data_IF_667526263381
#
_entry.id   IF_667526263381
#
_cell.length_a   1.000
_cell.length_b   1.000
_cell.length_c   1.000
_cell.angle_alpha   90.00
_cell.angle_beta   90.00
_cell.angle_gamma   90.00
#
_symmetry.space_group_name_H-M   'P 1'
#
loop_
_entity.id
_entity.type
_entity.pdbx_description
1 polymer ?
#
# COMPACT_ATOMS: atom_id res chain seq x y z
N UNK A 1 1.74 24.70 7.50
CA UNK A 1 2.40 23.13 7.92
C UNK A 1 2.97 22.50 6.94
N UNK A 2 4.24 21.70 6.65
CA UNK A 2 4.85 20.48 6.65
C UNK A 2 3.87 19.40 6.16
N UNK A 3 3.16 18.74 4.89
CA UNK A 3 2.06 17.78 5.15
C UNK A 3 3.04 16.55 5.90
N UNK A 4 2.20 15.94 6.47
CA UNK A 4 2.99 14.22 6.78
C UNK A 4 3.51 13.68 5.77
N UNK A 5 4.72 13.85 5.49
CA UNK A 5 4.90 12.77 4.84
C UNK A 5 5.33 11.18 5.73
N UNK A 6 4.47 10.58 5.25
CA UNK A 6 4.66 8.96 6.08
C UNK A 6 4.07 9.42 7.00
N UNK A 7 3.36 7.63 7.64
CA UNK A 7 3.13 7.37 8.94
C UNK A 7 4.08 7.30 9.85
N UNK A 8 3.52 7.89 11.28
CA UNK A 8 4.50 7.97 12.29
C UNK A 8 5.66 6.58 12.29
N UNK A 9 6.46 6.15 12.76
CA UNK A 9 7.27 5.38 13.30
C UNK A 9 6.78 4.66 14.18
N UNK A 10 6.83 3.28 14.24
CA UNK A 10 6.05 2.84 15.48
C UNK A 10 7.18 3.22 17.08
N UNK A 11 6.49 3.60 17.65
CA UNK A 11 7.58 3.83 18.90
C UNK A 11 8.00 2.42 20.04
N UNK A 12 9.26 1.90 19.20
CA UNK A 12 9.89 0.85 19.99
C UNK A 12 10.72 0.08 18.93
N UNK A 13 11.48 0.27 18.40
CA UNK A 13 12.68 -0.13 18.09
C UNK A 13 12.65 -1.73 17.26
N UNK A 14 11.66 -1.99 16.65
CA UNK A 14 11.51 -2.68 15.28
C UNK A 14 11.73 -2.01 14.13
N UNK A 15 12.78 -2.15 13.33
CA UNK A 15 12.02 -1.27 12.03
C UNK A 15 11.66 -2.08 11.11
N UNK A 16 11.18 -3.09 11.34
CA UNK A 16 10.69 -4.29 9.99
C UNK A 16 9.20 -4.93 11.13
N UNK A 17 8.52 -4.05 11.08
CA UNK A 17 7.31 -4.26 11.92
C UNK A 17 6.11 -4.72 10.50
N UNK A 18 6.38 -4.20 9.39
CA UNK A 18 5.00 -4.09 8.57
C UNK A 18 5.76 -5.06 7.37
N UNK A 19 4.59 -6.03 6.95
CA UNK A 19 4.46 -7.04 6.14
C UNK A 19 3.60 -6.93 4.72
N UNK A 20 4.43 -6.25 3.71
CA UNK A 20 3.33 -6.01 2.21
C UNK A 20 3.25 -7.21 1.40
N UNK A 21 1.96 -7.47 0.81
CA UNK A 21 1.98 -8.52 0.43
C UNK A 21 0.91 -7.67 -1.07
N UNK A 22 1.66 -8.24 -2.54
CA UNK A 22 1.20 -7.81 -3.99
C UNK A 22 0.36 -9.09 -4.03
N UNK A 23 -1.51 -8.76 -4.05
CA UNK A 23 -1.99 -10.20 -3.85
C UNK A 23 -2.48 -10.57 -5.32
N UNK A 24 -2.62 -9.62 -6.62
CA UNK A 24 -2.45 -10.06 -7.84
C UNK A 24 -2.00 -8.56 -8.41
N UNK A 25 -2.29 -8.82 -9.88
CA UNK A 25 -1.95 -7.49 -10.66
C UNK A 25 -3.20 -7.04 -11.76
N UNK A 26 -4.15 -7.75 -11.41
CA UNK A 26 -5.33 -7.04 -12.57
C UNK A 26 -6.13 -6.15 -11.49
N UNK A 27 -6.57 -4.96 -12.75
CA UNK A 27 -7.16 -3.93 -12.00
C UNK A 27 -8.11 -3.53 -12.84
N UNK A 28 -9.18 -2.82 -11.80
CA UNK A 28 -9.87 -2.44 -12.98
C UNK A 28 -10.45 -1.05 -13.36
N UNK A 29 -8.74 -0.47 -13.31
CA UNK A 29 -8.48 0.97 -13.80
C UNK A 29 -7.02 0.32 -14.31
N UNK A 30 -6.92 1.03 -15.15
CA UNK A 30 -4.94 1.44 -15.93
C UNK A 30 -4.56 2.72 -15.52
N UNK A 31 -4.12 2.83 -14.69
CA UNK A 31 -3.58 4.46 -13.94
C UNK A 31 -2.02 4.54 -15.04
N UNK A 32 -2.30 5.27 -15.08
CA UNK A 32 -0.76 5.92 -16.44
C UNK A 32 0.75 5.81 -15.17
N UNK A 33 0.68 5.81 -13.99
CA UNK A 33 1.78 6.00 -13.22
C UNK A 33 1.80 4.91 -12.55
N UNK A 34 1.33 4.05 -12.42
CA UNK A 34 0.67 2.00 -11.89
C UNK A 34 2.44 1.35 -11.92
N UNK A 35 2.76 2.03 -10.48
CA UNK A 35 4.24 1.49 -9.92
C UNK A 35 4.16 -0.42 -9.79
N UNK A 36 2.93 -0.96 -9.45
CA UNK A 36 2.98 -2.33 -10.14
C UNK A 36 2.62 -2.64 -11.40
N UNK A 37 2.66 -2.22 -12.41
CA UNK A 37 2.20 -2.13 -13.81
C UNK A 37 1.08 -3.16 -13.53
N UNK A 38 -0.15 -2.45 -13.10
CA UNK A 38 -1.41 -3.39 -12.98
C UNK A 38 -1.87 -2.34 -14.14
N UNK A 39 -3.15 -3.06 -14.80
CA UNK A 39 -4.00 -3.30 -15.75
C UNK A 39 -5.42 -3.85 -15.77
N UNK A 40 -6.04 -3.62 -16.96
CA UNK A 40 -7.54 -4.39 -17.25
C UNK A 40 -6.87 -5.44 -17.67
N UNK A 41 -7.09 -6.35 -16.97
CA UNK A 41 -6.57 -8.02 -17.98
C UNK A 41 -5.51 -8.30 -17.68
N UNK A 42 -4.46 -7.92 -16.96
CA UNK A 42 -3.00 -7.62 -16.31
C UNK A 42 -3.56 -9.31 -15.73
N UNK A 43 -2.34 -10.05 -15.68
CA UNK A 43 -2.48 -11.39 -15.08
C UNK A 43 -2.88 -11.67 -13.43
N UNK A 44 -3.57 -11.91 -12.78
CA UNK A 44 -4.22 -12.52 -11.67
C UNK A 44 -3.28 -13.33 -10.63
N UNK A 45 -1.99 -13.40 -11.15
CA UNK A 45 -1.18 -14.24 -10.62
C UNK A 45 -0.66 -13.49 -9.67
N UNK A 46 -0.79 -14.00 -7.82
CA UNK A 46 -0.05 -13.05 -7.18
C UNK A 46 0.87 -14.40 -5.87
N UNK A 47 0.66 -13.84 -4.92
CA UNK A 47 0.84 -15.15 -3.67
C UNK A 47 -0.66 -15.74 -3.85
N UNK A 48 -0.62 -17.19 -3.73
CA UNK A 48 -1.41 -18.29 -3.35
C UNK A 48 -2.06 -17.82 -1.99
N UNK A 49 -3.47 -18.44 -1.82
CA UNK A 49 -3.85 -18.33 -0.62
C UNK A 49 -3.00 -19.03 0.89
N UNK A 50 -2.19 -20.13 0.75
CA UNK A 50 -1.80 -20.99 1.75
C UNK A 50 -0.31 -20.23 2.21
N UNK A 51 0.23 -19.50 1.04
CA UNK A 51 1.39 -19.11 0.76
C UNK A 51 1.10 -17.83 1.79
N UNK A 52 -0.16 -16.66 1.48
CA UNK A 52 -0.17 -15.45 2.13
C UNK A 52 -0.29 -16.00 3.68
N UNK A 53 -0.76 -17.11 4.21
CA UNK A 53 -1.27 -17.64 5.62
C UNK A 53 -0.45 -18.13 6.19
N UNK A 54 0.61 -18.29 5.36
CA UNK A 54 2.43 -19.45 5.99
C UNK A 54 3.46 -17.81 6.04
N UNK A 55 2.79 -16.66 5.09
CA UNK A 55 3.56 -15.41 5.30
C UNK A 55 3.60 -14.93 6.39
N UNK A 56 2.20 -14.52 7.22
CA UNK A 56 1.55 -14.16 8.32
C UNK A 56 1.76 -14.60 9.34
N UNK A 57 1.88 -15.55 9.47
CA UNK A 57 2.42 -16.65 10.52
C UNK A 57 4.04 -16.42 10.62
N UNK A 58 4.80 -16.64 10.07
CA UNK A 58 6.45 -15.98 9.82
C UNK A 58 6.48 -14.38 9.98
N UNK A 59 5.78 -13.82 9.46
CA UNK A 59 5.84 -12.97 10.23
C UNK A 59 5.47 -12.31 11.38
N UNK A 60 4.30 -12.67 12.17
CA UNK A 60 4.15 -12.48 13.20
C UNK A 60 5.16 -13.40 13.94
N UNK A 61 6.12 -14.58 14.40
CA UNK A 61 6.81 -14.90 14.69
C UNK A 61 8.15 -14.68 14.66
N UNK A 62 8.40 -13.46 13.41
CA UNK A 62 9.14 -12.18 13.46
C UNK A 62 8.88 -11.04 14.48
N UNK A 63 7.92 -10.85 14.77
CA UNK A 63 7.56 -9.71 15.57
C UNK A 63 7.08 -8.73 14.68
N UNK A 64 6.41 -8.69 13.49
CA UNK A 64 5.53 -7.89 12.62
C UNK A 64 4.24 -7.93 12.96
N UNK A 65 3.41 -6.42 12.69
CA UNK A 65 2.37 -6.07 13.75
C UNK A 65 1.40 -5.68 12.88
N UNK A 66 2.11 -5.09 11.65
CA UNK A 66 1.17 -4.86 10.41
C UNK A 66 1.10 -5.65 9.43
N UNK A 67 0.28 -5.82 8.56
CA UNK A 67 -0.28 -6.19 7.28
C UNK A 67 -0.89 -5.35 5.91
N UNK A 68 -0.13 -5.43 4.89
CA UNK A 68 -0.28 -4.48 4.08
C UNK A 68 -0.57 -5.11 2.94
N UNK A 69 -2.13 -5.12 2.43
CA UNK A 69 -2.74 -6.24 1.39
C UNK A 69 -2.73 -5.30 -0.15
N UNK A 70 -1.90 -5.56 -1.10
CA UNK A 70 -2.35 -4.22 -2.03
C UNK A 70 -1.88 -5.06 -3.66
N UNK A 71 -1.78 -4.23 -4.85
CA UNK A 71 -1.48 -5.74 -6.11
C UNK A 71 -2.67 -5.59 -6.67
N UNK A 72 -2.80 -5.38 -7.86
CA UNK A 72 -3.60 -4.92 -8.82
C UNK A 72 -4.92 -4.16 -7.85
N UNK A 73 -5.92 -4.41 -8.03
CA UNK A 73 -6.80 -4.08 -7.17
C UNK A 73 -7.58 -5.32 -6.23
N UNK A 74 -7.48 -5.54 -5.06
CA UNK A 74 -7.02 -6.61 -4.12
C UNK A 74 -8.97 -7.32 -3.95
N UNK A 75 -9.64 -6.38 -4.54
CA UNK A 75 -11.01 -6.53 -4.10
C UNK A 75 -11.85 -7.43 -5.70
N UNK A 76 -10.88 -7.45 -6.33
CA UNK A 76 -11.02 -8.11 -8.06
C UNK A 76 -11.10 -9.83 -7.38
N UNK A 77 -10.44 -10.16 -6.42
CA UNK A 77 -9.51 -11.46 -5.76
C UNK A 77 -11.28 -11.68 -5.47
N UNK A 78 -11.58 -13.17 -5.27
CA UNK A 78 -12.41 -13.43 -4.78
C UNK A 78 -11.95 -14.02 -2.85
N UNK A 79 -10.28 -14.64 -3.04
CA UNK A 79 -9.96 -15.22 -2.05
C UNK A 79 -9.32 -14.34 -0.62
N UNK A 80 -9.50 -12.55 -1.70
CA UNK A 80 -9.01 -11.59 -0.70
C UNK A 80 -9.83 -11.17 0.79
N UNK A 81 -10.94 -11.82 1.05
CA UNK A 81 -11.69 -11.66 2.34
C UNK A 81 -11.04 -12.92 3.02
N UNK A 82 -10.84 -14.24 2.42
CA UNK A 82 -10.12 -15.16 3.97
C UNK A 82 -8.54 -14.58 3.82
N UNK A 83 -8.05 -13.69 3.23
CA UNK A 83 -6.74 -13.19 3.33
C UNK A 83 -6.75 -11.92 4.31
N UNK A 84 -7.89 -11.41 4.60
CA UNK A 84 -8.48 -10.31 5.55
C UNK A 84 -8.74 -10.77 6.41
N UNK A 85 -9.51 -12.35 6.56
CA UNK A 85 -10.27 -12.68 8.13
C UNK A 85 -8.87 -13.29 8.65
N UNK A 86 -7.89 -14.26 7.68
CA UNK A 86 -6.88 -14.21 8.49
C UNK A 86 -5.73 -13.38 8.88
N UNK A 87 -5.48 -12.48 8.63
CA UNK A 87 -4.37 -11.03 9.15
C UNK A 87 -5.20 -10.72 9.84
N UNK A 88 -6.69 -10.34 10.09
CA UNK A 88 -7.27 -9.31 11.08
C UNK A 88 -7.04 -10.23 12.53
N UNK A 89 -7.23 -11.88 12.64
CA UNK A 89 -7.05 -12.46 13.58
C UNK A 89 -5.58 -12.21 14.51
N UNK A 90 -4.76 -11.77 14.00
CA UNK A 90 -2.90 -11.84 14.20
C UNK A 90 -2.70 -10.61 14.18
N UNK A 91 -3.06 -9.42 13.04
CA UNK A 91 -2.29 -8.23 12.93
C UNK A 91 -3.18 -6.94 12.78
N UNK A 92 -2.64 -5.77 12.61
CA UNK A 92 -3.49 -4.83 11.83
C UNK A 92 -3.22 -5.02 10.69
N UNK A 93 -4.50 -4.88 9.83
CA UNK A 93 -4.61 -4.80 8.44
C UNK A 93 -5.11 -3.73 7.72
N UNK A 94 -4.15 -3.02 6.64
CA UNK A 94 -4.35 -1.94 6.17
C UNK A 94 -4.59 -3.05 3.99
N UNK A 95 -5.69 -2.18 3.67
CA UNK A 95 -6.37 -2.84 2.30
C UNK A 95 -6.11 -1.77 1.70
N UNK A 96 -4.94 -1.63 0.28
CA UNK A 96 -4.85 -0.62 -0.33
C UNK A 96 -6.28 -0.90 -1.84
N UNK A 97 -6.96 0.42 -1.96
CA UNK A 97 -7.84 0.05 -3.12
C UNK A 97 -8.25 1.44 -3.55
N UNK A 98 -8.77 1.05 -4.81
CA UNK A 98 -9.12 2.26 -5.53
C UNK A 98 -10.84 2.71 -4.99
N UNK A 99 -11.42 1.58 -4.83
CA UNK A 99 -12.83 1.51 -3.70
C UNK A 99 -14.00 1.12 -4.58
N UNK A 100 -13.67 1.33 -5.78
CA UNK A 100 -14.81 1.17 -7.20
C UNK A 100 -16.09 0.07 -6.34
N UNK A 101 -15.12 -1.10 -6.46
CA UNK A 101 -15.46 -2.35 -6.22
C UNK A 101 -16.75 -2.72 -4.62
N UNK A 102 -16.34 -1.76 -3.90
CA UNK A 102 -16.92 -1.82 -2.07
C UNK A 102 -18.15 -1.38 -2.25
N UNK A 103 -19.36 -2.61 -3.33
CA UNK A 103 -20.28 -1.84 -3.09
C UNK A 103 -21.31 -3.44 -2.94
N UNK A 104 -22.65 -3.44 -2.81
CA UNK A 104 -22.98 -4.76 -2.85
C UNK A 104 -22.36 -5.83 -2.53
N UNK A 105 -22.55 -7.73 -2.66
CA UNK A 105 -21.69 -8.46 -2.31
C UNK A 105 -20.21 -8.25 -1.93
N UNK A 106 -19.55 -7.22 -2.11
CA UNK A 106 -18.69 -7.32 -1.41
C UNK A 106 -18.17 -6.32 -0.17
N UNK A 107 -19.30 -5.55 -0.28
CA UNK A 107 -19.34 -4.23 0.92
C UNK A 107 -20.12 -5.36 2.19
N UNK A 108 -21.11 -6.05 1.74
CA UNK A 108 -21.40 -7.03 2.60
C UNK A 108 -20.89 -7.96 3.31
N UNK A 109 -19.97 -8.47 2.87
CA UNK A 109 -18.45 -9.80 2.77
C UNK A 109 -17.29 -8.88 3.70
N UNK A 110 -17.00 -7.45 3.63
CA UNK A 110 -16.29 -6.86 4.48
C UNK A 110 -17.39 -6.77 5.42
N UNK A 111 -18.32 -6.43 5.90
CA UNK A 111 -19.36 -6.31 7.41
C UNK A 111 -19.20 -7.46 7.76
N UNK A 112 -19.30 -8.32 7.25
CA UNK A 112 -19.51 -9.97 7.97
C UNK A 112 -18.04 -10.20 8.57
N UNK A 113 -16.93 -9.50 8.10
CA UNK A 113 -15.39 -10.14 8.92
C UNK A 113 -15.21 -9.47 10.57
N UNK A 114 -14.83 -10.32 10.70
CA UNK A 114 -14.60 -10.50 12.73
C UNK A 114 -13.19 -9.27 12.36
N UNK A 115 -13.46 -9.22 13.78
CA UNK A 115 -11.67 -8.06 14.02
C UNK A 115 -11.85 -6.90 13.37
N UNK A 116 -13.07 -6.25 12.46
CA UNK A 116 -13.11 -4.99 12.00
C UNK A 116 -12.58 -3.97 11.71
N UNK A 117 -12.02 -3.49 13.82
CA UNK A 117 -11.59 -2.46 14.31
C UNK A 117 -10.08 -2.34 13.74
N UNK A 118 -9.36 -3.74 13.00
CA UNK A 118 -8.22 -3.75 12.91
C UNK A 118 -8.07 -3.47 11.52
N UNK A 119 -9.20 -3.15 10.77
CA UNK A 119 -9.41 -2.95 9.03
C UNK A 119 -9.37 -1.59 9.06
N UNK A 120 -8.30 -0.99 8.61
CA UNK A 120 -8.17 0.10 7.61
C UNK A 120 -8.18 -0.30 6.52
N UNK A 121 -9.16 0.41 5.58
CA UNK A 121 -9.37 0.53 4.09
C UNK A 121 -8.37 1.53 3.48
N UNK A 122 -7.78 1.72 2.64
CA UNK A 122 -6.43 3.03 2.26
C UNK A 122 -7.15 3.10 0.92
N UNK A 123 -8.04 4.24 1.00
CA UNK A 123 -8.55 4.10 -0.79
C UNK A 123 -7.68 5.65 -1.41
N UNK A 124 -7.42 5.04 -2.41
CA UNK A 124 -6.88 5.88 -3.23
C UNK A 124 -6.92 7.16 -4.01
N UNK A 125 -6.86 8.37 -3.60
CA UNK A 125 -7.16 9.70 -4.10
C UNK A 125 -6.34 10.69 -4.72
N UNK A 126 -5.82 11.05 -5.79
CA UNK A 126 -4.99 11.98 -6.26
C UNK A 126 -5.12 13.27 -6.75
N UNK A 127 -6.54 13.79 -6.51
CA UNK A 127 -7.09 15.13 -7.09
C UNK A 127 -8.06 15.73 -5.81
N UNK A 128 -8.50 17.10 -5.90
CA UNK A 128 -9.62 17.54 -4.88
C UNK A 128 -10.75 17.61 -5.39
N UNK A 129 -10.81 17.27 -7.07
CA UNK A 129 -11.99 17.02 -8.14
C UNK A 129 -11.43 16.46 -9.19
N UNK A 130 -12.41 15.49 -9.94
CA UNK A 130 -12.30 14.98 -10.81
C UNK A 130 -11.70 15.18 -12.00
N UNK A 131 -11.45 16.14 -12.06
CA UNK A 131 -10.18 16.46 -13.36
C UNK A 131 -8.90 16.24 -13.30
N UNK A 132 -8.78 16.38 -11.59
CA UNK A 132 -7.10 16.09 -11.15
C UNK A 132 -6.94 14.63 -11.04
N UNK A 133 -8.07 13.75 -10.09
CA UNK A 133 -7.40 12.94 -9.95
C UNK A 133 -7.95 11.78 -11.48
N UNK A 134 -9.13 11.98 -12.14
CA UNK A 134 -9.21 11.12 -13.67
C UNK A 134 -8.05 11.29 -14.40
N UNK A 135 -7.02 12.58 -14.69
CA UNK A 135 -5.86 12.38 -15.14
C UNK A 135 -5.33 11.26 -15.23
N UNK A 136 -4.89 11.00 -14.35
CA UNK A 136 -4.01 9.55 -14.20
C UNK A 136 -4.99 8.41 -14.20
N UNK A 137 -6.16 8.40 -13.72
CA UNK A 137 -6.56 7.04 -13.06
C UNK A 137 -8.01 6.76 -13.96
N UNK A 138 -7.97 7.43 -14.98
CA UNK A 138 -9.31 7.16 -15.85
C UNK A 138 -10.74 7.83 -15.78
N UNK A 139 -10.98 8.53 -17.02
CA UNK A 139 -12.77 9.03 -16.45
C UNK A 139 -13.05 8.54 -15.30
N UNK A 140 -14.33 9.38 -14.55
CA UNK A 140 -15.46 9.10 -13.44
C UNK A 140 -14.68 8.31 -12.23
N UNK A 141 -13.35 8.38 -12.00
CA UNK A 141 -12.21 7.08 -10.89
C UNK A 141 -12.81 8.16 -9.56
N UNK A 142 -12.95 9.76 -9.89
CA UNK A 142 -12.94 10.39 -8.95
C UNK A 142 -14.26 9.92 -7.70
N UNK A 143 -15.28 10.51 -8.57
CA UNK A 143 -16.63 10.05 -7.99
C UNK A 143 -16.65 9.10 -7.26
N UNK A 144 -16.18 7.83 -8.42
CA UNK A 144 -16.66 6.75 -7.63
C UNK A 144 -15.83 6.43 -6.26
N UNK A 145 -14.70 6.76 -6.07
CA UNK A 145 -13.52 6.76 -5.43
C UNK A 145 -14.27 7.97 -3.84
N UNK A 146 -14.52 8.70 -3.86
CA UNK A 146 -15.62 9.64 -3.56
C UNK A 146 -17.17 8.79 -2.70
N UNK A 147 -17.49 7.81 -3.75
CA UNK A 147 -18.67 7.64 -3.86
C UNK A 147 -18.31 6.23 -2.46
N UNK A 148 -17.06 5.80 -2.47
CA UNK A 148 -16.58 4.48 -2.02
C UNK A 148 -16.29 5.17 -0.65
N UNK A 149 -15.62 6.28 -0.19
CA UNK A 149 -15.37 6.44 1.07
C UNK A 149 -17.04 6.64 1.71
N UNK A 150 -17.99 7.49 1.02
CA UNK A 150 -18.78 7.84 1.98
C UNK A 150 -19.40 6.59 2.25
N UNK A 151 -19.68 5.40 1.38
CA UNK A 151 -20.06 4.05 1.82
C UNK A 151 -19.61 3.56 3.16
N UNK A 152 -18.21 3.65 3.08
CA UNK A 152 -17.12 2.78 3.78
C UNK A 152 -17.20 3.63 5.37
N UNK A 153 -17.76 4.95 5.45
CA UNK A 153 -17.56 5.53 6.28
C UNK A 153 -18.94 5.31 7.38
N UNK A 154 -19.82 5.49 5.91
CA UNK A 154 -21.20 4.68 6.79
C UNK A 154 -21.54 3.66 7.25
N UNK A 155 -20.64 3.02 6.70
CA UNK A 155 -21.03 0.65 7.61
C UNK A 155 -19.28 1.49 8.87
N UNK A 156 -19.01 2.23 9.10
CA UNK A 156 -18.38 2.61 10.27
C UNK A 156 -16.82 1.58 10.23
N UNK A 157 -16.32 1.24 8.72
CA UNK A 157 -14.82 1.23 8.07
C UNK A 157 -14.24 2.73 9.12
N UNK A 158 -12.97 1.87 9.36
CA UNK A 158 -11.55 3.11 9.40
C UNK A 158 -11.02 3.27 7.94
N UNK A 159 -11.24 4.73 7.85
CA UNK A 159 -11.21 5.07 5.86
C UNK A 159 -10.24 5.90 6.15
N UNK A 160 -8.78 5.75 5.54
CA UNK A 160 -7.53 6.48 4.89
C UNK A 160 -7.56 6.39 4.13
N UNK A 161 -6.79 7.99 3.53
CA UNK A 161 -6.91 8.32 2.11
C UNK A 161 -4.99 8.30 1.33
N UNK A 162 -5.22 7.45 0.63
CA UNK A 162 -3.46 7.63 -0.07
C UNK A 162 -3.63 8.63 -1.45
N UNK A 163 -2.50 9.72 -1.22
CA UNK A 163 -2.54 10.62 -3.12
C UNK A 163 -0.96 9.82 -3.06
N UNK A 164 -0.48 10.15 -4.38
CA UNK A 164 0.58 10.01 -5.52
C UNK A 164 0.40 11.53 -5.59
N UNK A 165 1.23 12.46 -5.10
CA UNK A 165 2.08 13.49 -5.46
C UNK A 165 2.10 13.29 -6.84
N UNK A 166 2.16 14.26 -7.61
CA UNK A 166 2.64 14.16 -9.06
C UNK A 166 3.11 15.80 -9.27
N UNK A 167 3.34 16.37 -10.32
CA UNK A 167 3.63 17.72 -10.62
C UNK A 167 2.45 18.53 -11.16
N UNK A 168 1.74 17.35 -11.38
CA UNK A 168 0.54 17.92 -12.36
C UNK A 168 -0.61 18.16 -10.97
N UNK A 169 -0.63 17.06 -9.86
CA UNK A 169 -1.24 17.78 -8.64
C UNK A 169 -0.71 18.16 -7.21
N UNK A 170 0.28 18.52 -7.24
CA UNK A 170 1.11 19.18 -6.22
C UNK A 170 0.23 20.56 -5.92
N UNK A 171 -0.02 21.19 -6.77
CA UNK A 171 -0.81 22.55 -6.25
C UNK A 171 -2.35 22.09 -5.56
N UNK A 172 -2.45 20.97 -5.94
CA UNK A 172 -4.24 20.84 -5.41
C UNK A 172 -3.98 20.29 -3.80
N UNK A 173 -2.78 19.92 -3.11
CA UNK A 173 -3.26 19.22 -1.95
C UNK A 173 -3.63 20.08 -1.16
N UNK A 174 -3.17 21.52 -0.81
CA UNK A 174 -4.03 22.20 0.10
C UNK A 174 -5.80 21.92 -0.31
N UNK A 175 -6.07 21.78 -1.10
CA UNK A 175 -7.35 21.81 -1.47
C UNK A 175 -7.69 20.21 -0.92
N UNK A 176 -7.18 19.02 -1.42
CA UNK A 176 -7.22 17.57 -0.76
C UNK A 176 -6.79 17.82 1.14
N UNK A 177 -6.12 18.35 1.61
CA UNK A 177 -6.67 18.74 2.50
C UNK A 177 -7.57 19.53 3.62
N UNK A 178 -8.45 20.05 2.94
CA UNK A 178 -9.89 20.78 2.98
C UNK A 178 -11.00 19.55 2.85
N UNK A 179 -10.82 18.51 1.69
CA UNK A 179 -11.60 17.58 1.21
C UNK A 179 -11.41 16.79 2.24
N UNK A 180 -10.68 15.64 2.49
CA UNK A 180 -10.42 14.47 3.19
C UNK A 180 -10.68 15.34 4.42
N UNK A 181 -10.65 16.43 5.28
CA UNK A 181 -11.07 17.15 6.60
C UNK A 181 -13.23 16.79 6.32
N UNK A 182 -13.20 17.33 5.15
CA UNK A 182 -14.90 17.22 5.00
C UNK A 182 -15.49 15.98 5.24
N UNK A 183 -15.00 15.16 4.40
CA UNK A 183 -15.49 14.26 4.69
C UNK A 183 -14.76 13.02 5.87
N UNK A 184 -14.13 14.15 6.73
CA UNK A 184 -14.40 13.29 8.35
C UNK A 184 -12.79 12.50 8.15
N UNK A 185 -11.86 12.74 7.36
CA UNK A 185 -10.48 11.56 7.68
C UNK A 185 -9.77 12.77 8.24
N UNK A 186 -8.99 12.30 9.44
CA UNK A 186 -8.10 12.87 10.13
C UNK A 186 -6.70 13.29 8.97
N UNK A 187 -5.90 14.40 9.70
CA UNK A 187 -4.74 14.57 8.90
C UNK A 187 -3.75 13.40 8.79
N UNK A 188 -3.71 12.61 10.05
CA UNK A 188 -2.82 11.25 10.34
C UNK A 188 -3.08 9.94 9.38
N UNK A 189 -4.55 10.24 8.92
CA UNK A 189 -5.36 9.22 7.59
C UNK A 189 -5.13 9.87 6.15
N UNK A 190 -4.11 10.73 6.19
CA UNK A 190 -4.19 11.46 4.99
C UNK A 190 -2.59 11.32 4.67
N UNK A 191 -2.16 9.65 3.43
CA UNK A 191 -0.54 9.86 3.46
C UNK A 191 -0.78 10.32 1.73
N UNK A 192 0.60 11.09 2.15
CA UNK A 192 0.84 11.86 0.94
C UNK A 192 2.13 10.77 0.43
N UNK A 193 2.47 10.70 -0.49
CA UNK A 193 3.73 9.42 -1.15
C UNK A 193 3.90 10.34 -2.30
N UNK A 194 5.38 10.33 -2.76
CA UNK A 194 5.90 10.99 -4.17
C UNK A 194 5.58 10.25 -5.37
N UNK A 195 5.06 10.58 -6.32
CA UNK A 195 5.82 10.19 -7.64
C UNK A 195 7.04 9.60 -7.92
N UNK A 196 6.84 8.13 -8.42
CA UNK A 196 8.04 7.70 -8.41
C UNK A 196 8.80 7.29 -10.01
N UNK A 197 9.96 7.17 -10.50
CA UNK A 197 10.43 6.42 -11.73
C UNK A 197 9.94 5.32 -11.60
N UNK A 198 9.20 4.67 -11.55
CA UNK A 198 8.61 3.21 -11.76
C UNK A 198 7.46 3.16 -12.12
N UNK A 199 7.53 1.31 -12.88
CA UNK A 199 6.60 0.71 -13.09
C UNK A 199 6.09 1.66 -14.60
N UNK A 200 5.07 2.05 -14.74
CA UNK A 200 4.79 3.03 -16.04
C UNK A 200 4.68 4.50 -16.00
N UNK A 201 5.08 5.21 -14.95
CA UNK A 201 5.99 5.90 -14.76
C UNK A 201 7.42 6.23 -15.19
N UNK A 202 7.75 7.18 -16.67
CA UNK A 202 8.85 7.92 -16.69
C UNK A 202 9.27 9.41 -15.87
N UNK A 203 8.26 10.00 -15.29
CA UNK A 203 8.24 10.82 -14.61
C UNK A 203 8.51 10.94 -12.87
N UNK A 204 8.85 11.65 -12.13
CA UNK A 204 8.65 11.70 -11.23
C UNK A 204 10.24 11.26 -10.45
N UNK A 205 10.42 10.92 -8.53
CA UNK A 205 11.37 11.13 -8.05
C UNK A 205 12.01 9.43 -8.69
N UNK A 206 13.69 9.04 -8.36
CA UNK A 206 14.22 8.34 -9.38
C UNK A 206 14.97 7.54 -7.15
N UNK A 207 14.19 6.48 -7.37
CA UNK A 207 14.02 5.63 -6.31
C UNK A 207 15.31 4.94 -6.36
N UNK A 208 16.33 4.46 -5.16
CA UNK A 208 17.63 3.57 -5.14
C UNK A 208 17.20 3.18 -3.71
N UNK A 209 17.90 2.08 -3.54
CA UNK A 209 17.43 1.17 -1.88
C UNK A 209 18.17 1.91 -1.17
N UNK A 210 19.29 2.29 -1.10
CA UNK A 210 19.52 3.26 0.02
C UNK A 210 18.89 4.80 -0.10
N UNK A 211 17.62 5.23 -0.68
CA UNK A 211 16.77 5.95 -0.30
C UNK A 211 15.69 5.68 -0.02
N UNK A 212 15.55 4.18 0.36
CA UNK A 212 14.27 3.92 1.06
C UNK A 212 14.48 3.01 2.33
N UNK A 213 13.83 3.43 3.41
CA UNK A 213 13.70 2.72 4.67
C UNK A 213 13.00 0.84 4.38
N UNK A 214 13.67 0.21 4.64
CA UNK A 214 13.23 -1.69 4.18
C UNK A 214 11.75 -1.56 4.87
N UNK A 215 10.70 -2.15 3.94
CA UNK A 215 9.52 -2.82 4.45
C UNK A 215 9.78 -3.94 3.70
N UNK A 216 9.45 -5.30 4.30
CA UNK A 216 9.56 -6.36 3.77
C UNK A 216 8.17 -6.39 2.67
N UNK A 217 8.35 -6.54 1.66
CA UNK A 217 7.52 -6.84 0.55
C UNK A 217 7.57 -7.85 -0.22
N UNK A 218 6.50 -8.44 -0.31
CA UNK A 218 6.23 -9.79 -1.12
C UNK A 218 5.25 -9.72 -2.48
N UNK A 219 5.72 -10.61 -3.55
CA UNK A 219 5.09 -10.91 -4.62
C UNK A 219 5.11 -12.67 -5.16
N UNK A 220 4.90 -12.54 -6.64
CA UNK A 220 4.50 -14.19 -6.99
C UNK A 220 6.19 -14.29 -7.36
N UNK A 221 7.22 -13.59 -7.50
CA UNK A 221 8.14 -13.72 -7.85
C UNK A 221 9.43 -13.42 -6.99
N UNK A 222 9.15 -12.93 -5.36
CA UNK A 222 10.16 -12.88 -4.59
C UNK A 222 9.37 -12.12 -3.52
N UNK A 223 10.73 -11.57 -2.75
CA UNK A 223 10.96 -10.77 -1.24
C UNK A 223 11.44 -9.46 -1.83
N UNK A 224 11.29 -8.50 -1.70
CA UNK A 224 11.75 -6.90 -1.83
C UNK A 224 11.94 -6.54 -0.63
N UNK A 225 12.87 -5.68 -1.41
CA UNK A 225 13.55 -4.58 -0.13
C UNK A 225 12.42 -3.56 0.46
N UNK A 226 11.15 -2.80 -0.63
CA UNK A 226 9.87 -1.99 -0.57
C UNK A 226 8.84 -1.92 -1.27
N UNK A 227 7.63 -1.18 -1.21
CA UNK A 227 6.61 -1.92 -1.44
C UNK A 227 6.40 -0.81 -2.61
N UNK A 228 7.71 -0.03 -3.26
CA UNK A 228 7.88 1.08 -3.71
C UNK A 228 7.88 0.66 -5.87
N UNK A 229 8.26 -0.96 -6.15
CA UNK A 229 8.40 -1.21 -6.59
C UNK A 229 8.73 -2.76 -6.31
N UNK A 230 8.50 -3.75 -7.63
CA UNK A 230 8.77 -5.58 -7.41
C UNK A 230 9.52 -5.54 -8.56
N UNK A 231 10.45 -4.57 -9.08
CA UNK A 231 11.53 -4.53 -9.82
C UNK A 231 13.05 -5.28 -9.41
N UNK A 232 13.26 -5.71 -9.81
CA UNK A 232 14.80 -6.15 -10.03
C UNK A 232 15.98 -5.78 -8.91
N UNK A 233 15.98 -4.69 -8.95
CA UNK A 233 17.19 -3.85 -8.16
C UNK A 233 17.01 -3.88 -6.67
N UNK A 234 15.14 -3.62 -6.35
CA UNK A 234 14.71 -4.35 -5.16
C UNK A 234 14.61 -5.78 -4.87
N UNK A 235 14.86 -6.39 -5.50
CA UNK A 235 14.97 -8.19 -5.48
C UNK A 235 15.69 -8.69 -4.27
N UNK A 236 14.98 -9.14 -2.46
CA UNK A 236 16.22 -9.39 -1.53
C UNK A 236 16.27 -10.99 -1.83
N UNK A 237 14.88 -11.99 -2.25
CA UNK A 237 14.93 -13.31 -2.36
C UNK A 237 13.96 -13.57 -3.44
N UNK A 238 14.22 -14.78 -4.33
CA UNK A 238 13.46 -15.43 -5.49
C UNK A 238 12.94 -16.50 -4.47
N UNK A 239 13.58 -16.48 -3.41
CA UNK A 239 12.52 -17.82 -2.25
C UNK A 239 11.29 -16.78 -1.10
N UNK A 240 10.44 -17.43 -1.42
CA UNK A 240 9.42 -16.76 -0.20
C UNK A 240 9.39 -17.38 1.02
N UNK A 241 10.62 -18.38 1.25
CA UNK A 241 10.37 -19.29 2.52
C UNK A 241 11.86 -19.60 2.84
N UNK A 242 12.22 -19.77 4.11
CA UNK A 242 11.63 -19.09 5.09
C UNK A 242 11.86 -17.69 5.23
N UNK A 243 11.04 -16.73 5.51
CA UNK A 243 11.33 -15.48 5.57
C UNK A 243 11.74 -14.87 6.44
N UNK A 244 12.63 -15.52 7.52
CA UNK A 244 13.04 -14.97 7.78
C UNK A 244 14.63 -14.69 7.66
N UNK A 245 15.21 -15.32 6.30
CA UNK A 245 16.40 -15.92 5.63
C UNK A 245 16.45 -14.18 4.47
N UNK A 246 15.16 -13.63 4.43
CA UNK A 246 15.03 -12.37 3.63
C UNK A 246 14.96 -11.18 4.96
N UNK A 247 14.67 -11.65 5.76
CA UNK A 247 14.43 -10.20 6.90
C UNK A 247 16.17 -10.48 7.59
N UNK A 248 16.88 -11.29 7.33
CA UNK A 248 18.21 -11.15 8.26
C UNK A 248 19.15 -10.64 6.90
N UNK A 249 18.82 -10.72 5.39
CA UNK A 249 19.59 -10.33 4.12
C UNK A 249 19.19 -8.69 4.11
N UNK A 250 17.85 -8.38 4.54
CA UNK A 250 17.35 -6.80 4.72
C UNK A 250 18.32 -6.05 5.85
N UNK A 251 18.20 -7.04 7.14
CA UNK A 251 19.35 -6.23 8.14
C UNK A 251 20.61 -6.12 7.74
N UNK A 252 21.47 -6.67 7.35
CA UNK A 252 22.60 -6.98 6.26
C UNK A 252 23.13 -5.93 5.64
N UNK A 253 22.13 -6.04 4.45
CA UNK A 253 22.30 -4.57 3.70
C UNK A 253 22.12 -3.34 4.43
N UNK A 254 21.69 -3.35 4.95
CA UNK A 254 20.74 -1.95 6.11
C UNK A 254 21.89 -1.49 6.50
N UNK A 255 22.56 -2.45 7.14
CA UNK A 255 23.85 -2.18 8.37
C UNK A 255 25.01 -1.88 7.63
N UNK A 256 25.38 -2.21 6.27
CA UNK A 256 26.36 -2.38 5.52
C UNK A 256 26.26 -0.92 4.97
N UNK A 257 24.86 -0.49 4.21
CA UNK A 257 25.03 1.06 3.92
C UNK A 257 24.73 2.45 5.02
N UNK A 258 24.76 1.97 6.13
CA UNK A 258 24.62 2.48 7.69
C UNK A 258 26.66 3.01 7.73
N UNK A 259 26.64 2.05 7.66
CA UNK A 259 28.35 2.09 7.75
C UNK A 259 29.32 2.80 6.43
N UNK A 260 28.47 2.89 5.36
CA UNK A 260 29.67 3.49 4.39
C UNK A 260 28.99 5.34 4.33
N UNK A 261 27.69 5.25 4.61
CA UNK A 261 26.85 6.85 5.09
C UNK A 261 27.33 7.56 6.07
N UNK A 262 28.32 6.83 6.92
CA UNK A 262 28.98 7.78 8.10
C UNK A 262 27.96 8.32 9.23
N UNK A 263 26.26 7.78 9.11
CA UNK A 263 25.41 8.24 9.72
C UNK A 263 24.44 9.07 9.46
N UNK A 264 24.58 10.08 8.36
CA UNK A 264 24.30 11.06 7.63
C UNK A 264 23.35 10.85 6.29
N UNK A 265 22.48 9.57 6.88
CA UNK A 265 21.66 9.36 5.50
C UNK A 265 20.41 10.39 5.90
N UNK A 266 20.29 11.48 5.00
CA UNK A 266 18.63 12.46 4.59
C UNK A 266 18.08 11.18 4.21
N UNK A 267 17.39 10.68 5.73
CA UNK A 267 16.13 9.74 5.04
C UNK A 267 15.01 10.42 4.93
N UNK A 268 14.17 9.71 3.87
CA UNK A 268 12.72 9.94 3.51
C UNK A 268 12.03 8.98 4.45
N UNK A 269 11.24 9.18 5.53
CA UNK A 269 10.52 8.59 6.33
C UNK A 269 9.79 8.37 5.08
#
# INVERSE_FOLDING_TARGET
MPLAHSNPPSEGGNLLHRLWIYTNYDCNLSCSYCVAESFVGAERNGVTLPQVYRLIDEAVTLGMTELFLTGGEPFILHDIFSMLHYGLERMQVTVLSNGILLKGKRLQQLEALPHRERLTIQISLDGSNAEIHDFYRGAGSWQKAIDAIVRLKSAGFHVRLGTTETPENRHDLPAMCQLHRSLDISDEDHIIRPLVRRGFSTKGMAVSLPALEPEVTVDRKGIYWHPVATDPDLLISPDLFPLCDAVERIKEIRESMLAVTGGAASRFR
#
